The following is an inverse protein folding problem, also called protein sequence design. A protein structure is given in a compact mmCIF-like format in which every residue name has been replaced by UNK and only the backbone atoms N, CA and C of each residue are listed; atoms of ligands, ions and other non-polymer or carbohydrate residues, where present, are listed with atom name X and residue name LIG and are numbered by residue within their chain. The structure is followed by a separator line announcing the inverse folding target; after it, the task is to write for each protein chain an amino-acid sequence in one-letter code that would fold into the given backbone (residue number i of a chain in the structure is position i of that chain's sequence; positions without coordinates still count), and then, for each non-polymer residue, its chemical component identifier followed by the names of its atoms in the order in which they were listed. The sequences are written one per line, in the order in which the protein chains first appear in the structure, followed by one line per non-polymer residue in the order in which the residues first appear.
data_IF_290573579731
#
_entry.id   IF_290573579731
#
_cell.length_a   1.000
_cell.length_b   1.000
_cell.length_c   1.000
_cell.angle_alpha   90.00
_cell.angle_beta   90.00
_cell.angle_gamma   90.00
#
_symmetry.space_group_name_H-M   'P 1'
#
loop_
_entity.id
_entity.type
_entity.pdbx_description
1 polymer ?
#
# COMPACT_ATOMS: atom_id res chain seq x y z
N UNK A 1 9.87 -22.87 10.17
CA UNK A 1 10.64 -21.62 9.76
C UNK A 1 9.18 -20.62 9.19
N UNK A 2 8.63 -19.61 9.89
CA UNK A 2 7.49 -19.23 9.21
C UNK A 2 8.00 -18.03 8.38
N UNK A 3 7.71 -17.71 7.43
CA UNK A 3 7.72 -16.63 6.04
C UNK A 3 6.45 -15.36 6.07
N UNK A 4 6.45 -14.36 6.51
CA UNK A 4 5.52 -13.45 6.07
C UNK A 4 5.85 -12.78 5.20
N UNK A 5 5.93 -12.89 3.57
CA UNK A 5 7.16 -11.97 2.74
C UNK A 5 6.47 -10.50 1.88
N UNK A 6 6.99 -10.42 1.15
CA UNK A 6 6.26 -9.15 0.21
C UNK A 6 5.25 -10.24 -0.85
N UNK A 7 4.35 -9.26 -1.53
CA UNK A 7 3.33 -9.13 -2.72
C UNK A 7 3.96 -9.43 -4.34
N UNK A 8 5.24 -9.20 -3.74
CA UNK A 8 6.52 -9.62 -5.43
C UNK A 8 7.65 -10.80 -4.77
N UNK A 9 7.64 -11.45 -3.74
CA UNK A 9 8.59 -12.47 -3.05
C UNK A 9 8.53 -13.24 -4.38
N UNK A 10 9.61 -13.70 -4.76
CA UNK A 10 9.85 -14.95 -5.41
C UNK A 10 9.03 -16.11 -4.85
N UNK A 11 8.63 -16.64 -5.41
CA UNK A 11 7.76 -18.20 -4.99
C UNK A 11 8.62 -19.28 -4.84
N UNK A 12 9.91 -19.69 -5.31
CA UNK A 12 11.08 -20.30 -5.02
C UNK A 12 11.72 -19.67 -3.64
N UNK A 13 11.86 -18.59 -3.19
CA UNK A 13 11.99 -17.91 -2.03
C UNK A 13 11.02 -18.90 -1.07
N UNK A 14 9.76 -18.34 -1.07
CA UNK A 14 8.73 -18.69 -0.18
C UNK A 14 8.60 -20.37 0.11
N UNK A 15 8.55 -21.18 -1.14
CA UNK A 15 8.50 -23.34 -0.99
C UNK A 15 9.49 -22.93 -0.14
N UNK A 16 10.80 -22.78 -0.13
CA UNK A 16 11.47 -23.28 1.54
C UNK A 16 11.47 -23.09 2.67
N UNK A 17 10.22 -22.58 2.82
CA UNK A 17 10.12 -22.74 4.36
C UNK A 17 8.70 -23.81 4.41
N UNK A 18 8.02 -24.53 5.27
CA UNK A 18 7.67 -25.12 5.94
C UNK A 18 5.89 -24.80 6.17
N UNK A 19 5.53 -23.53 6.04
CA UNK A 19 4.42 -22.86 6.26
C UNK A 19 3.67 -22.98 4.48
N UNK A 20 2.49 -22.76 4.75
CA UNK A 20 1.92 -22.30 3.95
C UNK A 20 1.81 -21.27 3.07
N UNK A 21 2.29 -21.29 1.44
CA UNK A 21 2.85 -20.25 0.68
C UNK A 21 1.47 -20.04 -0.50
N UNK A 22 1.37 -19.02 -0.68
CA UNK A 22 0.54 -18.33 -1.96
C UNK A 22 1.47 -18.02 -2.93
N UNK A 23 1.37 -19.16 -3.63
CA UNK A 23 2.00 -18.02 -5.07
C UNK A 23 1.04 -17.00 -5.79
N UNK A 24 1.97 -15.85 -6.14
CA UNK A 24 0.90 -14.98 -6.97
C UNK A 24 2.46 -15.18 -8.21
N UNK A 25 1.39 -15.84 -9.69
CA UNK A 25 2.37 -16.36 -10.21
C UNK A 25 0.80 -16.45 -11.27
N UNK A 26 1.16 -16.88 -12.58
CA UNK A 26 0.39 -16.95 -13.83
C UNK A 26 -0.66 -18.21 -13.91
N UNK A 27 -1.81 -17.95 -14.71
CA UNK A 27 -2.51 -19.34 -14.80
C UNK A 27 -2.28 -20.32 -14.43
N UNK A 28 -1.63 -20.85 -14.50
CA UNK A 28 -0.79 -22.77 -13.72
C UNK A 28 -1.29 -22.67 -12.31
N UNK A 29 -0.69 -21.39 -11.70
CA UNK A 29 -0.16 -21.78 -10.01
C UNK A 29 -1.38 -21.13 -9.80
N UNK A 30 -2.22 -20.24 -9.82
CA UNK A 30 -3.45 -20.05 -9.30
C UNK A 30 -4.41 -20.98 -9.59
N UNK A 31 -5.03 -22.13 -10.27
CA UNK A 31 -5.51 -23.69 -11.12
C UNK A 31 -5.25 -24.11 -9.77
N UNK A 32 -3.71 -24.52 -8.96
CA UNK A 32 -3.39 -25.65 -8.73
C UNK A 32 -3.58 -25.47 -6.93
N UNK A 33 -3.42 -23.89 -6.77
CA UNK A 33 -3.32 -23.99 -5.12
C UNK A 33 -4.05 -22.04 -4.81
N UNK A 34 -5.32 -22.20 -5.91
CA UNK A 34 -6.47 -21.18 -5.51
C UNK A 34 -5.52 -20.13 -5.50
N UNK A 35 -6.98 -18.74 -5.31
CA UNK A 35 -6.76 -17.47 -5.64
C UNK A 35 -6.41 -17.27 -4.10
N UNK A 36 -5.23 -17.45 -3.33
CA UNK A 36 -5.01 -16.96 -1.85
C UNK A 36 -3.92 -15.67 -1.72
N UNK A 37 -3.96 -14.59 -2.82
CA UNK A 37 -3.01 -13.84 -2.20
C UNK A 37 -2.62 -13.18 -1.44
N UNK A 38 -1.67 -12.24 -1.00
CA UNK A 38 -2.02 -11.32 0.21
C UNK A 38 -2.61 -10.06 0.44
N UNK A 39 -3.29 -10.03 -1.40
CA UNK A 39 -4.64 -9.74 -1.13
C UNK A 39 -5.94 -9.88 -0.93
N UNK A 40 -6.05 -10.94 -1.26
CA UNK A 40 -7.31 -11.62 -0.98
C UNK A 40 -7.37 -12.13 0.75
N UNK A 41 -6.49 -12.48 1.30
CA UNK A 41 -5.90 -12.48 2.97
C UNK A 41 -6.73 -11.48 3.57
N UNK A 42 -5.64 -10.35 2.86
CA UNK A 42 -5.83 -8.76 4.12
C UNK A 42 -7.56 -8.07 3.14
N UNK A 43 -8.08 -8.73 2.13
CA UNK A 43 -9.37 -8.08 2.07
C UNK A 43 -10.40 -9.07 3.04
N UNK A 44 -9.99 -10.47 3.15
CA UNK A 44 -11.36 -11.63 4.16
C UNK A 44 -10.78 -10.92 5.34
N UNK A 45 -9.73 -10.82 5.61
CA UNK A 45 -9.49 -9.61 6.88
C UNK A 45 -10.36 -8.67 7.09
N UNK A 46 -10.35 -7.53 6.40
CA UNK A 46 -10.98 -6.70 6.42
C UNK A 46 -12.16 -6.65 6.32
N UNK A 47 -13.00 -7.49 5.45
CA UNK A 47 -14.23 -7.68 5.59
C UNK A 47 -14.59 -8.59 7.03
N UNK A 48 -13.74 -9.12 7.61
CA UNK A 48 -14.27 -9.98 9.04
C UNK A 48 -13.90 -9.13 10.19
N UNK A 49 -13.59 -7.96 9.88
CA UNK A 49 -13.27 -6.79 10.79
C UNK A 49 -14.28 -5.59 10.26
N UNK A 50 -15.07 -5.90 9.41
CA UNK A 50 -16.25 -4.89 9.40
C UNK A 50 -15.73 -3.93 8.65
N UNK A 51 -14.54 -3.48 8.09
CA UNK A 51 -14.27 -2.46 7.47
C UNK A 51 -14.25 -2.44 5.80
N UNK A 52 -15.15 -1.03 5.59
CA UNK A 52 -16.12 -0.44 4.89
C UNK A 52 -15.73 -0.69 3.29
N UNK A 53 -16.21 -1.19 2.57
CA UNK A 53 -15.87 -1.05 0.66
C UNK A 53 -16.75 0.36 0.66
N UNK A 54 -16.55 0.82 -1.01
CA UNK A 54 -17.97 1.41 -1.48
C UNK A 54 -19.39 0.35 -1.29
N UNK A 55 -20.47 0.50 -1.05
CA UNK A 55 -21.73 0.00 -0.83
C UNK A 55 -21.72 -0.42 -2.69
N UNK A 56 -21.61 -1.62 -2.55
CA UNK A 56 -22.32 -1.98 -4.63
C UNK A 56 -23.22 -1.26 -4.91
N UNK A 57 -23.80 -0.58 -4.29
CA UNK A 57 -25.14 0.20 -4.97
C UNK A 57 -24.51 1.83 -4.91
N UNK A 58 -24.98 1.69 -6.46
CA UNK A 58 -25.11 3.45 -6.69
C UNK A 58 -25.37 4.66 -5.71
N UNK A 59 -26.61 4.05 -4.73
CA UNK A 59 -27.27 5.07 -3.65
C UNK A 59 -26.11 5.07 -2.76
N UNK A 60 -24.76 4.32 -2.85
CA UNK A 60 -23.60 4.89 -1.86
C UNK A 60 -22.62 5.70 -2.01
N UNK A 61 -22.51 5.80 -3.77
CA UNK A 61 -21.57 6.81 -4.15
C UNK A 61 -22.59 7.80 -4.02
N UNK A 62 -23.87 8.16 -3.81
CA UNK A 62 -24.05 9.70 -4.00
C UNK A 62 -23.93 10.30 -2.32
N UNK A 63 -23.63 9.49 -0.84
CA UNK A 63 -23.32 9.94 0.53
C UNK A 63 -22.50 10.82 0.24
N UNK A 64 -22.57 11.73 1.25
CA UNK A 64 -21.73 13.19 1.18
C UNK A 64 -20.71 12.51 1.70
N UNK A 65 -20.36 11.54 2.53
CA UNK A 65 -19.12 10.92 3.11
C UNK A 65 -18.15 10.29 2.18
N UNK A 66 -18.90 10.01 1.24
CA UNK A 66 -18.16 9.19 -0.02
C UNK A 66 -17.92 10.46 -1.30
N UNK A 67 -17.99 11.42 -1.60
CA UNK A 67 -17.69 12.38 -2.19
C UNK A 67 -16.08 12.66 -1.85
N UNK A 68 -15.52 12.80 -3.51
CA UNK A 68 -14.18 12.92 -3.91
C UNK A 68 -13.50 11.91 -3.56
N UNK A 69 -13.77 10.72 -2.63
CA UNK A 69 -13.30 9.20 -2.48
C UNK A 69 -12.94 8.31 -3.60
N UNK A 70 -12.03 8.06 -3.06
CA UNK A 70 -11.59 6.79 -4.55
C UNK A 70 -11.50 5.24 -3.96
N UNK A 71 -11.58 4.32 -4.86
CA UNK A 71 -11.30 3.30 -4.43
C UNK A 71 -9.66 2.60 -4.27
N UNK A 72 -8.99 1.98 -3.41
CA UNK A 72 -7.16 1.38 -3.47
C UNK A 72 -7.40 0.02 -4.12
N UNK A 73 -6.23 0.29 -4.92
CA UNK A 73 -5.67 -1.13 -5.79
C UNK A 73 -5.49 -1.99 -4.77
N UNK A 74 -5.09 -1.86 -4.01
CA UNK A 74 -4.58 -3.52 -3.01
C UNK A 74 -6.26 -3.77 -2.12
N UNK A 75 -7.26 -2.80 -1.62
CA UNK A 75 -7.98 -3.34 -0.75
C UNK A 75 -9.38 -3.16 -0.76
N UNK A 76 -9.51 -2.11 -2.08
CA UNK A 76 -10.95 -2.00 -2.31
C UNK A 76 -12.02 -1.11 -1.44
N UNK A 77 -10.77 -0.47 -0.60
CA UNK A 77 -11.42 0.39 0.59
C UNK A 77 -11.27 2.16 -0.27
N UNK A 78 -12.70 2.55 -0.09
CA UNK A 78 -12.17 3.96 0.06
C UNK A 78 -11.13 4.98 0.73
N UNK A 79 -10.52 5.63 0.05
CA UNK A 79 -9.43 6.70 0.27
C UNK A 79 -9.52 8.17 -0.08
N UNK A 80 -9.76 9.18 0.61
CA UNK A 80 -9.73 10.49 0.09
C UNK A 80 -8.08 11.06 -0.73
N UNK A 81 -8.82 11.07 -2.22
CA UNK A 81 -7.30 11.45 -2.86
C UNK A 81 -6.84 12.81 -2.51
N UNK A 82 -5.95 13.18 -2.82
CA UNK A 82 -4.95 14.06 -2.46
C UNK A 82 -4.46 15.24 -4.13
N UNK A 83 -4.01 16.16 -4.34
CA UNK A 83 -3.99 16.71 -5.85
C UNK A 83 -2.80 15.98 -6.46
N UNK A 84 -1.95 15.01 -6.06
CA UNK A 84 -0.89 14.71 -7.01
C UNK A 84 -2.12 13.09 -7.37
N UNK A 85 -2.72 12.64 -6.93
CA UNK A 85 -3.71 11.49 -7.37
C UNK A 85 -4.09 11.67 -8.77
N UNK A 86 -4.20 11.01 -9.77
CA UNK A 86 -4.42 10.58 -10.57
C UNK A 86 -6.03 10.67 -11.29
N UNK A 87 -6.90 10.51 -10.20
CA UNK A 87 -8.47 10.66 -9.61
C UNK A 87 -8.72 11.75 -9.18
N UNK A 88 -7.46 12.75 -8.64
CA UNK A 88 -8.40 13.97 -7.67
C UNK A 88 -9.14 14.83 -8.78
N UNK A 89 -10.67 14.91 -8.22
CA UNK A 89 -11.29 15.95 -8.51
C UNK A 89 -12.37 14.86 -9.40
N UNK A 90 -12.42 13.38 -9.36
CA UNK A 90 -13.30 12.89 -10.00
C UNK A 90 -14.07 12.09 -9.06
N UNK A 91 -15.64 12.29 -9.41
CA UNK A 91 -16.63 11.61 -8.48
C UNK A 91 -16.33 9.97 -8.46
N UNK A 92 -16.66 9.39 -7.60
CA UNK A 92 -16.36 8.07 -6.75
C UNK A 92 -17.25 7.24 -8.17
N UNK A 93 -16.30 6.05 -8.44
CA UNK A 93 -17.22 5.07 -9.30
C UNK A 93 -17.04 5.95 -10.89
N UNK A 94 -16.00 6.91 -11.29
CA UNK A 94 -15.26 7.35 -12.23
C UNK A 94 -14.53 6.53 -13.15
N UNK A 95 -14.64 6.16 -14.64
CA UNK A 95 -13.36 5.45 -14.82
C UNK A 95 -12.08 6.21 -15.54
N UNK A 96 -11.18 6.00 -14.76
CA UNK A 96 -9.74 6.47 -15.28
C UNK A 96 -8.45 5.39 -15.68
N UNK A 97 -8.12 5.55 -16.19
CA UNK A 97 -6.57 4.13 -16.84
C UNK A 97 -5.57 4.57 -15.73
N UNK A 98 -5.48 3.97 -14.36
CA UNK A 98 -4.79 4.52 -13.25
C UNK A 98 -3.61 2.87 -13.00
N UNK A 99 -2.79 3.48 -12.58
CA UNK A 99 -1.59 2.74 -12.16
C UNK A 99 -1.49 2.43 -10.56
N UNK A 100 -1.06 1.23 -10.40
CA UNK A 100 -0.56 1.44 -8.56
C UNK A 100 -0.18 2.75 -7.95
N UNK A 101 0.77 3.25 -8.56
CA UNK A 101 1.92 4.39 -8.37
C UNK A 101 0.98 5.58 -8.19
N UNK A 102 -0.29 5.91 -9.17
CA UNK A 102 -0.92 6.95 -9.34
C UNK A 102 -1.94 7.05 -7.77
N UNK A 103 -1.77 6.49 -7.20
CA UNK A 103 -2.74 6.22 -5.59
C UNK A 103 -2.23 7.19 -4.99
N UNK A 104 -2.69 8.06 -4.19
CA UNK A 104 -2.21 9.16 -3.39
C UNK A 104 -3.50 9.93 -2.31
N UNK A 105 -3.29 9.86 -1.32
CA UNK A 105 -4.05 10.03 -0.86
C UNK A 105 -4.25 9.73 0.96
N UNK A 106 -5.71 9.61 1.32
CA UNK A 106 -5.46 8.88 2.95
C UNK A 106 -6.59 7.89 2.71
N UNK A 107 -6.55 6.62 3.35
CA UNK A 107 -7.10 5.94 3.62
C UNK A 107 -8.20 6.54 4.79
N UNK A 108 -9.32 5.65 4.10
CA UNK A 108 -10.70 5.58 5.55
C UNK A 108 -9.98 4.45 6.39
N UNK A 109 -9.54 3.37 6.24
CA UNK A 109 -8.98 1.96 6.57
C UNK A 109 -8.69 2.42 8.20
N UNK A 110 -9.05 2.16 9.42
CA UNK A 110 -8.37 2.81 10.73
C UNK A 110 -7.05 2.09 10.57
N UNK A 111 -5.95 2.73 11.16
CA UNK A 111 -4.85 2.76 11.35
C UNK A 111 -4.55 1.07 11.91
N UNK A 112 -5.18 0.67 12.97
CA UNK A 112 -5.10 -0.79 13.36
C UNK A 112 -5.63 -1.61 12.99
N UNK A 113 -6.34 -1.48 11.24
CA UNK A 113 -6.19 -2.28 10.09
C UNK A 113 -5.68 -2.27 8.68
N UNK A 114 -4.56 -1.09 8.56
CA UNK A 114 -3.78 -1.05 8.01
C UNK A 114 -2.53 -2.32 7.02
N UNK A 115 -2.69 -2.46 6.04
CA UNK A 115 -1.67 -3.96 5.51
C UNK A 115 -0.55 -3.61 6.20
N UNK A 116 0.11 -2.71 6.52
CA UNK A 116 1.54 -2.55 7.85
C UNK A 116 1.41 -3.41 9.07
N UNK A 117 -0.32 -2.99 9.94
CA UNK A 117 -0.59 -3.60 10.76
C UNK A 117 -0.88 -5.20 11.06
N UNK A 118 -1.71 -4.97 9.53
CA UNK A 118 -2.09 -7.10 9.05
C UNK A 118 -0.79 -7.69 9.28
N UNK A 119 0.54 -7.01 8.74
CA UNK A 119 1.47 -7.81 8.49
C UNK A 119 2.37 -8.11 9.31
N UNK A 120 2.20 -7.06 9.89
CA UNK A 120 3.49 -6.88 11.95
C UNK A 120 2.37 -8.24 12.60
N UNK A 121 1.01 -8.06 12.72
CA UNK A 121 0.06 -8.71 13.86
C UNK A 121 0.80 -10.46 13.29
N UNK A 122 0.24 -10.34 11.98
CA UNK A 122 0.48 -11.95 11.65
C UNK A 122 1.94 -12.53 11.72
N UNK A 123 3.18 -11.28 12.12
CA UNK A 123 4.31 -11.94 11.94
C UNK A 123 4.77 -11.99 13.98
N UNK A 124 3.76 -11.12 14.68
CA UNK A 124 3.45 -11.30 16.10
C UNK A 124 3.27 -12.56 16.56
N UNK A 125 1.80 -12.85 15.97
CA UNK A 125 1.13 -13.99 16.36
C UNK A 125 2.19 -15.41 16.21
N UNK A 126 2.81 -15.36 15.08
CA UNK A 126 3.88 -16.11 14.97
C UNK A 126 4.92 -16.52 15.57
N UNK A 127 5.59 -15.09 16.13
CA UNK A 127 6.39 -15.20 16.93
C UNK A 127 6.37 -15.96 18.13
N UNK A 128 4.77 -15.83 18.82
CA UNK A 128 4.18 -16.19 19.47
C UNK A 128 4.33 -17.84 19.67
N UNK A 129 3.94 -18.11 18.60
CA UNK A 129 3.93 -19.86 18.42
C UNK A 129 5.16 -20.29 18.61
N UNK A 130 5.95 -20.04 17.69
CA UNK A 130 7.50 -20.30 17.95
C UNK A 130 8.36 -19.83 18.99
N UNK A 131 7.54 -19.01 20.13
CA UNK A 131 8.12 -19.13 21.40
C UNK A 131 8.00 -20.19 22.53
N UNK A 132 7.56 -20.76 22.18
CA UNK A 132 7.02 -22.25 22.80
C UNK A 132 7.12 -23.50 22.13
N UNK A 133 8.73 -23.22 21.53
CA UNK A 133 9.12 -24.62 20.60
C UNK A 133 10.38 -24.64 21.57
N UNK A 134 11.16 -25.43 21.72
CA UNK A 134 12.06 -26.17 22.34
C UNK A 134 13.32 -25.94 21.07
N UNK A 135 13.18 -25.04 20.13
CA UNK A 135 14.20 -25.44 18.95
C UNK A 135 14.56 -23.59 18.35
N UNK A 136 15.20 -23.75 18.23
CA UNK A 136 15.46 -22.19 16.97
C UNK A 136 14.96 -21.95 16.18
N UNK A 137 14.01 -20.79 15.84
CA UNK A 137 13.68 -20.18 14.76
C UNK A 137 13.96 -19.10 13.89
N UNK A 138 13.68 -19.08 12.14
CA UNK A 138 14.01 -17.72 11.59
C UNK A 138 12.45 -17.68 11.41
N UNK A 139 11.62 -16.30 11.26
CA UNK A 139 11.01 -15.48 10.73
C UNK A 139 11.43 -14.33 10.23
N UNK A 140 10.56 -14.06 8.85
CA UNK A 140 10.91 -13.21 8.39
C UNK A 140 9.98 -12.16 8.04
N UNK A 141 9.83 -11.12 8.47
CA UNK A 141 8.59 -9.82 8.04
C UNK A 141 9.73 -9.06 6.61
N UNK A 142 8.38 -8.94 5.85
CA UNK A 142 8.54 -7.58 4.92
C UNK A 142 7.50 -6.85 4.45
N UNK A 143 7.70 -5.63 4.90
CA UNK A 143 6.41 -4.52 4.58
C UNK A 143 6.24 -4.48 3.05
N UNK A 144 4.88 -3.95 3.00
CA UNK A 144 4.92 -3.54 1.57
C UNK A 144 5.35 -2.38 1.65
N UNK A 145 4.51 -1.50 2.90
CA UNK A 145 4.72 0.23 2.93
C UNK A 145 6.63 0.39 2.81
N UNK A 146 6.54 1.48 2.48
CA UNK A 146 6.10 2.39 1.92
C UNK A 146 5.90 2.40 0.37
N UNK A 147 5.75 1.68 -0.37
CA UNK A 147 5.11 0.89 -1.83
C UNK A 147 3.81 1.48 -1.57
N UNK A 148 3.56 2.12 -3.31
CA UNK A 148 2.49 2.74 -3.86
C UNK A 148 1.28 1.37 -3.41
N UNK A 149 0.17 1.74 -3.17
CA UNK A 149 0.03 3.05 -3.28
C UNK A 149 0.11 4.09 -1.84
N UNK A 150 0.12 5.13 -2.35
CA UNK A 150 0.79 6.03 -1.33
C UNK A 150 -0.58 6.57 -0.25
N UNK A 151 -1.42 5.74 0.66
CA UNK A 151 -2.58 6.28 1.14
C UNK A 151 -2.78 5.56 2.54
N UNK A 152 -1.29 6.73 3.35
CA UNK A 152 -1.48 6.34 4.70
C UNK A 152 -3.21 6.72 5.38
N UNK A 153 -2.98 5.97 6.79
CA UNK A 153 -4.51 6.38 7.48
C UNK A 153 -3.96 7.43 8.63
N UNK A 154 -4.83 7.54 9.33
CA UNK A 154 -4.80 8.62 10.78
C UNK A 154 -4.22 7.64 11.49
N UNK A 155 -3.43 7.95 12.76
CA UNK A 155 -3.14 9.22 12.47
C UNK A 155 -2.38 9.79 11.90
N UNK A 156 -1.31 8.64 11.11
CA UNK A 156 -0.26 9.19 10.69
C UNK A 156 -0.18 10.02 9.59
N UNK A 157 -1.81 9.70 8.73
CA UNK A 157 -1.93 10.80 7.88
C UNK A 157 -2.00 12.21 7.77
N UNK A 158 -2.09 12.82 8.79
CA UNK A 158 -2.47 14.36 9.62
C UNK A 158 -0.91 14.50 10.39
N UNK A 159 0.04 13.53 10.45
CA UNK A 159 1.32 13.66 11.10
C UNK A 159 2.35 15.25 10.32
N UNK A 160 2.21 15.00 9.00
CA UNK A 160 3.18 15.56 7.98
C UNK A 160 2.17 16.73 7.26
N UNK A 161 2.52 17.67 7.30
CA UNK A 161 1.68 18.36 6.49
C UNK A 161 2.42 18.87 5.09
N UNK A 162 1.87 18.43 3.50
CA UNK A 162 2.36 18.86 2.56
C UNK A 162 2.87 20.22 1.97
N UNK A 163 2.18 20.97 2.97
CA UNK A 163 3.33 22.58 2.88
C UNK A 163 4.53 22.77 3.64
N UNK A 164 4.94 21.72 4.48
CA UNK A 164 6.14 21.89 5.45
C UNK A 164 7.20 20.77 4.51
N UNK A 165 6.85 20.01 3.57
CA UNK A 165 7.77 19.19 3.16
C UNK A 165 8.77 20.04 2.04
N UNK A 166 9.84 19.57 2.06
CA UNK A 166 10.89 20.02 1.13
C UNK A 166 10.58 19.47 0.02
N UNK A 167 11.07 20.62 -1.08
CA UNK A 167 11.50 20.15 -2.49
C UNK A 167 12.26 19.68 -2.66
N UNK A 168 12.76 18.15 -3.11
CA UNK A 168 13.87 18.24 -3.66
C UNK A 168 14.86 18.89 -4.63
N UNK A 169 16.17 19.26 -3.93
CA UNK A 169 16.76 20.37 -4.69
C UNK A 169 17.06 19.85 -6.26
N UNK A 170 17.44 18.49 -6.18
CA UNK A 170 17.41 17.60 -7.93
C UNK A 170 15.94 17.64 -8.63
N UNK A 171 14.99 18.54 -8.14
CA UNK A 171 13.74 18.30 -8.66
C UNK A 171 13.54 18.80 -10.28
N UNK A 172 14.57 20.08 -10.69
CA UNK A 172 14.86 20.45 -11.71
C UNK A 172 16.04 20.47 -12.09
N UNK A 173 16.62 19.18 -11.93
CA UNK A 173 18.11 18.95 -12.69
C UNK A 173 17.51 18.21 -14.16
N UNK A 174 18.14 19.15 -14.68
CA UNK A 174 18.22 19.05 -16.50
C UNK A 174 19.06 17.64 -16.63
N UNK A 175 19.64 16.90 -16.22
CA UNK A 175 20.11 15.34 -16.35
C UNK A 175 21.15 15.30 -17.26
N UNK A 176 21.70 16.86 -17.86
CA UNK A 176 22.18 16.18 -19.10
C UNK A 176 23.60 15.50 -19.25
N UNK A 177 24.04 15.16 -18.31
CA UNK A 177 25.02 14.44 -18.05
C UNK A 177 24.99 12.85 -17.36
N UNK A 178 23.49 12.27 -17.50
CA UNK A 178 22.81 11.45 -16.82
C UNK A 178 22.27 10.50 -18.17
N UNK A 179 22.15 9.57 -18.22
CA UNK A 179 21.62 8.07 -19.66
C UNK A 179 20.05 7.95 -19.48
N UNK A 180 19.97 8.55 -17.75
CA UNK A 180 18.38 8.53 -17.30
C UNK A 180 17.50 9.74 -17.57
N UNK A 181 17.94 10.24 -18.09
CA UNK A 181 17.05 11.64 -18.73
C UNK A 181 15.56 11.14 -19.02
N UNK A 182 15.54 10.10 -19.74
CA UNK A 182 14.46 9.60 -20.38
C UNK A 182 13.85 8.20 -19.73
N UNK A 183 14.61 8.06 -18.99
CA UNK A 183 13.80 6.47 -17.84
C UNK A 183 13.03 7.04 -17.08
N UNK A 184 12.38 5.19 -16.57
CA UNK A 184 11.27 5.41 -16.25
C UNK A 184 9.96 6.54 -16.17
N UNK A 185 9.62 6.49 -18.08
CA UNK A 185 8.81 7.72 -18.24
C UNK A 185 8.38 8.82 -17.49
N UNK A 186 9.70 9.63 -17.32
CA UNK A 186 9.51 10.77 -16.42
C UNK A 186 9.23 12.10 -17.37
N UNK A 187 9.42 11.96 -18.07
CA UNK A 187 8.60 13.08 -19.36
C UNK A 187 7.27 12.87 -19.97
N UNK A 188 6.47 12.01 -19.46
CA UNK A 188 4.99 10.84 -19.80
C UNK A 188 4.90 11.54 -18.18
N UNK A 189 5.34 11.48 -17.31
CA UNK A 189 4.67 12.35 -15.95
C UNK A 189 5.36 13.44 -14.99
N UNK A 190 4.91 14.49 -15.69
CA UNK A 190 5.47 15.66 -14.89
C UNK A 190 5.35 16.17 -13.76
N UNK A 191 3.95 15.69 -13.18
CA UNK A 191 3.48 15.45 -11.71
C UNK A 191 4.27 15.13 -11.07
N UNK A 192 5.37 14.50 -10.72
CA UNK A 192 6.55 14.15 -9.77
C UNK A 192 7.65 14.96 -9.84
N UNK A 193 7.33 16.03 -10.90
CA UNK A 193 8.53 17.08 -11.49
C UNK A 193 8.06 18.19 -11.22
N UNK A 194 6.52 18.35 -10.81
CA UNK A 194 6.32 19.14 -9.95
C UNK A 194 6.69 19.50 -8.26
N UNK A 195 7.21 21.20 -7.83
CA UNK A 195 8.08 21.16 -6.77
C UNK A 195 6.61 21.31 -5.76
N UNK A 196 5.07 21.72 -6.24
CA UNK A 196 4.33 21.78 -5.30
C UNK A 196 3.03 20.15 -4.77
N UNK A 197 3.45 19.21 -6.45
CA UNK A 197 2.82 17.95 -5.90
C UNK A 197 3.54 16.84 -5.57
N UNK A 198 5.22 17.38 -5.70
CA UNK A 198 5.77 16.34 -4.91
C UNK A 198 5.51 15.86 -3.41
N UNK A 199 5.38 16.90 -2.82
CA UNK A 199 5.22 17.53 -1.49
C UNK A 199 4.72 16.46 -0.97
N UNK A 200 3.09 16.06 -1.82
CA UNK A 200 1.86 15.66 -1.06
C UNK A 200 2.33 13.99 -1.53
N UNK A 201 3.34 13.45 -1.65
CA UNK A 201 4.11 12.45 -1.94
C UNK A 201 5.55 11.85 -0.60
N UNK A 202 5.79 13.53 -0.28
CA UNK A 202 6.76 12.83 0.43
C UNK A 202 5.68 13.14 1.71
N UNK A 203 4.79 13.71 2.42
CA UNK A 203 4.14 13.95 3.63
C UNK A 203 3.10 12.05 3.70
N UNK A 204 3.04 11.72 2.56
CA UNK A 204 2.56 10.24 2.48
C UNK A 204 3.22 9.43 3.04
N UNK A 205 4.45 9.33 2.14
CA UNK A 205 5.46 8.42 2.57
C UNK A 205 6.29 8.27 3.74
N UNK A 206 6.59 9.77 4.42
CA UNK A 206 6.70 9.67 5.73
C UNK A 206 5.96 8.92 6.60
N UNK A 207 5.03 9.17 6.45
CA UNK A 207 3.18 9.11 7.26
C UNK A 207 3.71 7.27 7.24
N UNK A 208 3.68 6.86 6.05
CA UNK A 208 3.60 5.42 5.87
C UNK A 208 4.89 4.51 6.64
N UNK A 209 6.34 5.37 6.41
CA UNK A 209 7.80 4.87 7.39
C UNK A 209 7.04 5.17 8.63
N UNK A 210 6.21 6.24 8.73
CA UNK A 210 6.08 6.84 10.56
C UNK A 210 5.13 5.19 11.73
N UNK A 211 4.01 4.71 10.60
CA UNK A 211 3.39 3.41 10.63
C UNK A 211 4.30 2.66 11.21
N UNK A 212 4.97 2.02 9.88
CA UNK A 212 6.37 0.86 9.73
C UNK A 212 7.21 1.27 11.19
N UNK A 213 7.44 2.17 11.70
CA UNK A 213 8.39 2.80 12.46
C UNK A 213 7.70 1.77 13.86
N UNK A 214 6.47 2.86 13.94
CA UNK A 214 5.65 2.11 15.27
C UNK A 214 5.38 0.54 15.82
N UNK A 215 5.10 0.03 14.34
CA UNK A 215 5.28 -1.87 14.25
C UNK A 215 5.97 -2.24 14.26
N UNK A 216 7.44 -1.72 13.74
CA UNK A 216 8.75 -2.40 14.40
C UNK A 216 8.99 -2.16 15.51
N UNK A 217 8.45 -1.40 16.24
CA UNK A 217 8.34 -1.43 18.15
C UNK A 217 7.88 -1.98 18.62
N UNK A 218 6.83 -3.12 18.43
CA UNK A 218 5.65 -3.55 18.79
C UNK A 218 6.28 -4.98 19.09
#
# INVERSE_FOLDING_TARGET
TEYYGKWHSPLDQALKYGNFVTPVGGPKMIKKYGHHTMQSQYSEYLDKHNITKFSESSASLDRPEYKGTQDNCIDSRPYKTNPLDARHGLEPGDDADVRQPDYHGISTTPSQHTFTAFQARQCIEAMKRLAHQDRPFSLHLSFHSPHAPMTPSEPFASMYDPSDMETPASISDPMDNSPYKAANKRLEHPEYADPKMIKYMIANYYALIKEIDQWVGK
#
